data_IF_644644953479
#
_entry.id   IF_644644953479
#
_cell.length_a   1.000
_cell.length_b   1.000
_cell.length_c   1.000
_cell.angle_alpha   90.00
_cell.angle_beta   90.00
_cell.angle_gamma   90.00
#
_symmetry.space_group_name_H-M   'P 1'
#
loop_
_entity.id
_entity.type
_entity.pdbx_description
1 polymer ?
#
# COMPACT_ATOMS: atom_id res chain seq x y z
N UNK A 1 -16.45 -0.59 -10.90
CA UNK A 1 -17.57 -2.21 -10.97
C UNK A 1 -18.36 -2.29 -12.18
N UNK A 2 -18.41 -3.16 -13.03
CA UNK A 2 -19.23 -3.55 -14.33
C UNK A 2 -20.57 -4.83 -14.35
N UNK A 3 -21.96 -3.97 -14.47
CA UNK A 3 -23.11 -5.03 -14.70
C UNK A 3 -23.35 -5.12 -15.82
N UNK A 4 -24.37 -6.30 -15.95
CA UNK A 4 -24.39 -6.54 -17.32
C UNK A 4 -26.19 -6.80 -17.02
N UNK A 5 -26.73 -6.41 -17.57
CA UNK A 5 -28.16 -6.54 -18.01
C UNK A 5 -28.52 -6.87 -19.20
N UNK A 6 -29.77 -7.69 -19.49
CA UNK A 6 -29.54 -8.34 -20.97
C UNK A 6 -30.46 -7.33 -21.75
N UNK A 7 -31.03 -6.09 -20.93
CA UNK A 7 -31.70 -5.15 -22.13
C UNK A 7 -31.63 -4.01 -21.71
N UNK A 8 -30.37 -3.53 -21.00
CA UNK A 8 -30.12 -2.49 -20.64
C UNK A 8 -28.64 -2.40 -21.22
N UNK A 9 -27.86 -3.37 -21.76
CA UNK A 9 -26.23 -2.89 -21.75
C UNK A 9 -25.46 -3.18 -20.92
N UNK A 10 -24.14 -2.66 -20.51
CA UNK A 10 -23.34 -2.60 -19.80
C UNK A 10 -23.29 -1.41 -18.72
N UNK A 11 -23.59 -1.53 -17.51
CA UNK A 11 -23.63 -0.30 -16.28
C UNK A 11 -22.08 -0.34 -15.54
N UNK A 12 -21.61 1.20 -15.70
CA UNK A 12 -20.49 1.07 -15.32
C UNK A 12 -20.35 2.13 -13.79
N UNK A 13 -20.12 1.23 -12.97
CA UNK A 13 -20.08 1.37 -10.86
C UNK A 13 -18.74 1.98 -10.59
N UNK A 14 -19.02 3.91 -10.15
CA UNK A 14 -18.03 3.98 -9.04
C UNK A 14 -17.92 3.47 -7.86
N UNK A 15 -17.19 3.13 -6.99
CA UNK A 15 -16.80 2.94 -5.20
C UNK A 15 -17.05 4.23 -4.94
N UNK A 16 -17.69 4.77 -3.89
CA UNK A 16 -17.41 5.69 -2.88
C UNK A 16 -17.30 5.58 -2.02
N UNK A 17 -17.22 6.14 -1.61
CA UNK A 17 -16.46 5.67 0.19
C UNK A 17 -17.77 5.70 1.74
N UNK A 18 -17.29 4.86 2.26
CA UNK A 18 -18.46 4.29 2.96
C UNK A 18 -17.67 3.95 4.82
N UNK A 19 -18.53 3.60 5.93
CA UNK A 19 -18.50 3.18 7.06
C UNK A 19 -17.65 1.78 7.32
N UNK A 20 -17.93 1.42 6.08
CA UNK A 20 -17.26 -0.26 5.64
C UNK A 20 -16.30 -0.22 4.74
N UNK A 21 -15.81 1.05 3.67
CA UNK A 21 -14.91 0.62 2.64
C UNK A 21 -14.42 2.10 2.64
N UNK A 22 -13.07 2.79 2.96
CA UNK A 22 -12.24 3.67 3.05
C UNK A 22 -12.25 4.45 1.63
N UNK A 23 -11.62 5.51 1.75
CA UNK A 23 -11.13 6.35 0.09
C UNK A 23 -9.50 5.36 -0.05
N UNK A 24 -8.88 5.31 0.94
CA UNK A 24 -7.52 4.38 0.68
C UNK A 24 -7.92 3.00 0.47
N UNK A 25 -8.61 2.01 0.77
CA UNK A 25 -9.53 0.73 0.33
C UNK A 25 -9.52 0.96 -1.23
N UNK A 26 -10.17 2.25 -1.78
CA UNK A 26 -10.71 2.45 -2.99
C UNK A 26 -9.70 2.17 -4.10
N UNK A 27 -8.68 3.32 -3.42
CA UNK A 27 -8.08 3.23 -3.96
C UNK A 27 -6.49 2.63 -4.39
N UNK A 28 -6.37 1.84 -3.26
CA UNK A 28 -5.35 0.31 -2.90
C UNK A 28 -5.88 -0.64 -4.02
N UNK A 29 -7.14 -0.59 -3.98
CA UNK A 29 -7.70 -1.65 -5.30
C UNK A 29 -7.68 -1.45 -6.45
N UNK A 30 -7.30 -0.35 -6.36
CA UNK A 30 -6.89 0.33 -8.12
C UNK A 30 -5.51 -0.08 -8.61
N UNK A 31 -4.15 -0.83 -7.34
CA UNK A 31 -3.27 -1.26 -7.84
C UNK A 31 -3.09 -2.67 -8.08
N UNK A 32 -4.53 -3.67 -7.37
CA UNK A 32 -4.16 -4.67 -7.70
C UNK A 32 -3.72 -5.71 -8.76
N UNK A 33 -2.75 -6.34 -8.80
CA UNK A 33 -2.24 -7.43 -9.98
C UNK A 33 -3.03 -8.69 -9.55
N UNK A 34 -3.70 -8.86 -10.82
CA UNK A 34 -4.34 -10.00 -11.81
C UNK A 34 -4.14 -10.78 -12.26
N UNK A 35 -2.43 -10.46 -12.38
CA UNK A 35 -1.60 -11.33 -12.93
C UNK A 35 -1.84 -10.78 -15.12
N UNK A 36 -1.37 -11.70 -15.44
CA UNK A 36 -1.21 -11.40 -17.58
C UNK A 36 -2.51 -11.71 -17.59
N UNK A 37 -2.74 -13.45 -17.36
CA UNK A 37 -3.76 -13.73 -17.67
C UNK A 37 -4.93 -13.96 -17.01
N UNK A 38 -6.05 -13.48 -17.23
CA UNK A 38 -7.60 -13.36 -16.50
C UNK A 38 -8.00 -14.94 -16.96
N UNK A 39 -7.87 -15.40 -15.74
CA UNK A 39 -8.88 -16.99 -16.34
C UNK A 39 -10.35 -16.86 -15.46
N UNK A 40 -11.36 -16.87 -15.28
CA UNK A 40 -12.35 -16.69 -14.57
C UNK A 40 -12.53 -18.27 -13.78
N UNK A 41 -12.24 -19.12 -14.36
CA UNK A 41 -11.94 -20.21 -13.58
C UNK A 41 -11.12 -20.79 -12.67
N UNK A 42 -10.13 -19.85 -13.06
CA UNK A 42 -8.90 -20.04 -11.54
C UNK A 42 -8.77 -18.57 -11.01
N UNK A 43 -9.26 -18.59 -10.13
CA UNK A 43 -9.26 -17.73 -9.50
C UNK A 43 -7.81 -16.83 -8.66
N UNK A 44 -6.61 -16.74 -9.01
CA UNK A 44 -5.46 -16.57 -8.49
C UNK A 44 -5.55 -15.17 -7.40
N UNK A 45 -4.66 -15.11 -6.38
CA UNK A 45 -4.61 -14.74 -5.27
C UNK A 45 -4.19 -13.51 -5.90
N UNK A 46 -4.95 -12.06 -6.11
CA UNK A 46 -4.66 -10.64 -6.12
C UNK A 46 -3.19 -10.46 -4.86
N UNK A 47 -2.33 -9.67 -5.73
CA UNK A 47 -1.40 -9.22 -4.98
C UNK A 47 -1.72 -7.67 -5.07
N UNK A 48 -0.78 -6.83 -4.40
CA UNK A 48 -0.66 -5.55 -4.28
C UNK A 48 0.73 -5.53 -4.07
N UNK A 49 1.06 -4.04 -4.38
CA UNK A 49 2.90 -3.35 -4.72
C UNK A 49 3.07 -3.42 -3.22
N UNK A 50 4.31 -3.02 -2.95
CA UNK A 50 4.14 -2.29 -1.55
C UNK A 50 4.29 -0.47 -1.65
N UNK A 51 3.14 -0.37 -1.72
CA UNK A 51 2.73 0.98 -1.88
C UNK A 51 2.42 1.66 -0.71
N UNK A 52 2.80 3.10 -0.32
CA UNK A 52 1.95 3.27 1.49
C UNK A 52 0.45 3.76 1.59
N UNK A 53 0.04 3.85 0.19
CA UNK A 53 -1.79 3.81 0.20
C UNK A 53 -2.08 2.24 0.38
N UNK A 54 -1.41 1.10 -0.16
CA UNK A 54 -1.83 -0.05 0.52
C UNK A 54 -1.16 -0.11 1.95
N UNK A 55 -0.42 0.32 2.60
CA UNK A 55 -0.61 0.23 4.06
C UNK A 55 -1.61 0.96 4.61
N UNK A 56 -1.66 2.15 4.32
CA UNK A 56 -3.17 3.10 4.72
C UNK A 56 -4.65 2.24 4.66
N UNK A 57 -4.71 1.54 3.73
CA UNK A 57 -5.84 0.55 3.49
C UNK A 57 -5.81 -0.48 4.45
N UNK A 58 -4.34 -0.97 4.68
CA UNK A 58 -4.79 -1.97 5.98
C UNK A 58 -4.82 -1.78 7.06
N UNK A 59 -4.62 -0.17 7.33
CA UNK A 59 -4.10 0.72 8.49
C UNK A 59 -5.70 0.53 9.12
N UNK A 60 -6.58 1.28 7.46
CA UNK A 60 -8.03 1.67 8.66
C UNK A 60 -8.74 0.28 8.31
N UNK A 61 -8.52 -0.84 7.93
CA UNK A 61 -9.24 -1.87 8.20
C UNK A 61 -8.70 -2.53 9.77
N UNK A 62 -7.91 -2.06 10.13
CA UNK A 62 -7.21 -2.66 11.54
C UNK A 62 -8.11 -1.59 12.44
N UNK A 63 -7.53 -0.22 11.84
CA UNK A 63 -9.12 0.60 13.09
C UNK A 63 -10.75 0.29 12.86
N UNK A 64 -11.02 0.05 11.89
CA UNK A 64 -12.55 -0.56 11.99
C UNK A 64 -12.63 -1.53 12.90
N UNK A 65 -11.82 -2.57 12.79
CA UNK A 65 -11.65 -3.87 13.79
C UNK A 65 -11.52 -3.46 15.63
N UNK A 66 -10.64 -2.03 15.24
CA UNK A 66 -9.97 -1.76 16.80
C UNK A 66 -10.16 -0.56 16.65
N UNK A 67 -11.40 0.13 16.96
CA UNK A 67 -11.02 1.45 17.11
C UNK A 67 -10.74 2.58 17.99
N UNK A 68 -10.42 1.67 19.46
CA UNK A 68 -9.72 2.07 20.29
C UNK A 68 -8.28 2.55 19.85
N UNK A 69 -7.66 2.26 19.00
CA UNK A 69 -5.90 2.37 18.77
C UNK A 69 -5.73 3.76 17.95
N UNK A 70 -7.19 4.78 17.71
CA UNK A 70 -6.99 5.40 16.64
C UNK A 70 -6.05 6.81 16.67
N UNK A 71 -5.97 7.11 17.96
CA UNK A 71 -4.81 7.85 18.36
C UNK A 71 -3.30 7.64 18.15
N UNK A 72 -2.82 5.95 18.91
CA UNK A 72 -1.73 5.45 18.44
C UNK A 72 -1.31 5.48 17.13
N UNK A 73 -1.93 5.10 15.99
CA UNK A 73 -1.88 4.53 14.76
C UNK A 73 -2.22 5.83 14.00
N UNK A 74 -2.81 7.63 14.58
CA UNK A 74 -2.28 8.69 13.56
C UNK A 74 -0.96 8.87 13.01
N UNK A 75 0.44 8.42 13.82
CA UNK A 75 1.77 8.61 13.79
C UNK A 75 1.82 7.68 12.60
N UNK A 76 1.39 6.59 12.69
CA UNK A 76 1.43 5.35 11.41
C UNK A 76 0.89 6.26 10.19
N UNK A 77 -0.33 6.82 10.26
CA UNK A 77 -1.00 7.11 8.95
C UNK A 77 0.00 8.13 8.17
N UNK A 78 1.09 9.07 9.57
CA UNK A 78 1.39 10.25 9.04
C UNK A 78 2.74 9.73 8.10
N UNK A 79 3.61 9.08 9.03
CA UNK A 79 4.80 8.33 8.00
C UNK A 79 4.49 8.22 6.86
N UNK A 80 3.75 6.95 6.52
CA UNK A 80 3.09 6.80 5.35
C UNK A 80 2.83 7.94 4.29
N UNK A 81 2.53 8.97 4.80
CA UNK A 81 1.83 9.80 3.94
C UNK A 81 3.40 10.24 3.97
N UNK A 82 4.33 10.87 4.57
CA UNK A 82 5.90 10.94 4.43
C UNK A 82 6.39 9.78 3.34
N UNK A 83 6.41 8.83 3.38
CA UNK A 83 6.97 7.65 2.49
C UNK A 83 6.25 7.60 1.33
N UNK A 84 4.98 8.42 0.58
CA UNK A 84 4.42 8.40 0.08
C UNK A 84 5.12 9.43 -1.24
N UNK A 85 5.43 10.83 0.01
CA UNK A 85 6.16 11.88 -0.83
C UNK A 85 7.70 11.53 -1.00
N UNK A 86 8.38 10.54 -0.51
CA UNK A 86 9.61 10.26 -0.72
C UNK A 86 9.79 9.21 -1.64
N UNK A 87 9.11 8.28 -1.75
CA UNK A 87 9.03 7.48 -2.80
C UNK A 87 8.45 8.29 -4.37
N UNK A 88 7.67 9.08 -4.45
CA UNK A 88 7.21 9.35 -5.80
C UNK A 88 8.85 10.59 -5.83
N UNK A 89 9.22 10.94 -5.06
CA UNK A 89 10.06 11.99 -5.26
C UNK A 89 11.33 11.34 -5.25
N UNK A 90 11.75 10.10 -5.96
CA UNK A 90 12.90 8.92 -5.79
C UNK A 90 13.59 8.88 -4.77
N UNK A 91 13.69 9.71 -3.78
CA UNK A 91 14.58 10.32 -2.62
C UNK A 91 14.57 8.72 -1.85
N UNK A 92 15.66 8.78 -1.04
CA UNK A 92 16.25 7.30 0.10
C UNK A 92 15.90 8.36 1.35
N UNK A 93 15.14 7.95 2.61
CA UNK A 93 14.81 7.99 3.69
C UNK A 93 15.18 6.83 4.91
N UNK A 94 16.45 6.96 5.33
CA UNK A 94 16.77 5.85 6.17
C UNK A 94 16.46 5.77 7.55
N UNK A 95 16.15 7.29 7.98
CA UNK A 95 15.40 7.36 9.51
C UNK A 95 13.88 6.66 9.14
N UNK A 96 13.23 7.42 8.20
CA UNK A 96 11.93 6.83 8.36
C UNK A 96 11.79 5.50 7.71
N UNK A 97 12.84 4.78 6.76
CA UNK A 97 12.65 2.94 6.91
C UNK A 97 12.80 2.78 8.17
N UNK A 98 13.78 3.05 9.25
CA UNK A 98 13.91 2.68 10.47
C UNK A 98 12.58 2.77 11.08
N UNK A 99 12.01 4.13 11.35
CA UNK A 99 10.37 3.79 11.58
C UNK A 99 9.19 3.16 11.01
N UNK A 100 9.56 3.13 10.00
CA UNK A 100 8.48 2.02 9.58
C UNK A 100 8.57 0.70 9.96
N UNK A 101 10.00 0.20 9.71
CA UNK A 101 10.46 -1.12 10.19
C UNK A 101 10.37 -1.45 12.26
N UNK A 102 10.38 -0.27 13.04
CA UNK A 102 9.84 -0.54 13.83
C UNK A 102 8.33 -0.83 14.04
N UNK A 103 7.82 0.01 13.51
CA UNK A 103 6.22 0.10 13.47
C UNK A 103 5.27 -1.57 13.07
N UNK A 104 6.11 -2.16 11.98
CA UNK A 104 6.29 -3.51 11.74
C UNK A 104 6.31 -4.45 12.23
N UNK A 105 7.42 -4.09 13.82
CA UNK A 105 7.49 -5.05 15.38
C UNK A 105 6.79 -5.02 15.97
N UNK A 106 5.84 -3.67 15.74
CA UNK A 106 4.99 -3.43 17.17
C UNK A 106 3.97 -4.26 17.60
N UNK A 107 3.48 -4.24 18.99
CA UNK A 107 2.32 -5.31 19.26
C UNK A 107 1.07 -4.33 18.52
N UNK A 108 0.57 -3.52 18.43
CA UNK A 108 -0.05 -2.91 17.70
C UNK A 108 -0.43 -3.07 16.16
N UNK A 109 0.77 -3.23 15.74
CA UNK A 109 0.74 -3.97 14.02
C UNK A 109 1.03 -5.44 13.69
N UNK A 110 1.18 -6.25 14.76
CA UNK A 110 1.88 -7.22 14.11
C UNK A 110 0.40 -8.61 14.02
N UNK A 111 -0.53 -8.00 14.92
CA UNK A 111 -1.66 -8.43 14.86
C UNK A 111 -2.38 -9.05 13.49
N UNK A 112 -1.84 -7.78 12.65
CA UNK A 112 -2.40 -7.66 10.81
C UNK A 112 -0.72 -7.99 9.77
N UNK A 113 -0.90 -9.32 9.89
CA UNK A 113 0.60 -9.54 9.02
C UNK A 113 0.19 -8.84 7.52
N UNK A 114 -0.57 -8.63 6.67
CA UNK A 114 -0.80 -7.89 5.92
C UNK A 114 -0.06 -6.28 5.66
N UNK A 115 -0.60 -5.81 7.13
CA UNK A 115 -0.40 -4.38 7.25
C UNK A 115 1.89 -4.46 7.68
N UNK A 116 2.04 -5.62 8.55
CA UNK A 116 3.33 -5.94 8.98
C UNK A 116 4.18 -5.91 7.98
N UNK A 117 3.99 -6.89 6.65
CA UNK A 117 4.29 -7.65 5.50
C UNK A 117 4.55 -5.75 4.12
N UNK A 118 3.56 -5.59 4.25
CA UNK A 118 3.52 -4.20 3.53
C UNK A 118 4.57 -2.68 4.10
N UNK A 119 4.62 -2.74 5.61
CA UNK A 119 5.59 -1.88 6.06
C UNK A 119 7.08 -2.67 5.72
N UNK A 120 7.52 -3.50 5.30
CA UNK A 120 8.65 -4.12 5.83
C UNK A 120 8.99 -4.21 4.34
N UNK A 121 8.16 -3.68 3.78
CA UNK A 121 8.28 -3.70 1.71
C UNK A 121 8.48 -2.76 1.38
N UNK A 122 7.80 -1.17 2.48
CA UNK A 122 7.91 -0.09 1.90
C UNK A 122 9.16 0.26 2.60
N UNK A 123 9.37 0.07 3.93
CA UNK A 123 10.96 0.44 4.62
C UNK A 123 12.22 0.12 3.83
N UNK A 124 12.21 -1.14 3.15
CA UNK A 124 12.95 -1.62 2.08
C UNK A 124 12.89 -1.07 0.79
N UNK A 125 12.42 -0.41 -0.21
CA UNK A 125 11.96 0.46 -0.85
C UNK A 125 12.14 1.91 -0.52
N UNK A 126 12.51 2.22 0.44
CA UNK A 126 13.05 3.83 0.82
C UNK A 126 14.68 3.70 0.77
N UNK A 127 15.02 2.19 1.23
CA UNK A 127 16.53 2.02 1.34
C UNK A 127 16.73 1.51 0.19
N UNK A 128 16.47 0.98 -1.14
CA UNK A 128 16.75 0.86 -2.27
C UNK A 128 16.79 1.96 -3.21
N UNK A 129 16.41 2.82 -3.21
CA UNK A 129 16.50 4.04 -4.22
C UNK A 129 18.05 3.93 -4.13
N UNK A 130 18.61 4.19 -3.08
CA UNK A 130 20.14 4.81 -2.78
C UNK A 130 21.21 3.73 -3.80
N UNK A 131 20.85 2.79 -3.87
CA UNK A 131 21.86 1.63 -4.39
C UNK A 131 21.59 1.86 -5.80
N UNK A 132 21.09 2.26 -6.59
CA UNK A 132 20.48 1.99 -8.19
C UNK A 132 21.28 3.52 -9.02
N UNK A 133 21.27 4.61 -7.71
CA UNK A 133 21.99 6.10 -8.14
C UNK A 133 23.84 6.02 -8.23
N UNK A 134 23.89 5.05 -7.01
CA UNK A 134 25.59 4.85 -6.51
C UNK A 134 25.68 4.11 -8.23
N UNK A 135 24.85 3.23 -8.73
CA UNK A 135 25.33 3.06 -10.25
C UNK A 135 25.51 3.61 -11.21
N UNK A 136 24.81 4.42 -11.84
CA UNK A 136 24.48 5.18 -12.54
C UNK A 136 25.67 6.32 -12.52
N UNK A 137 26.06 6.62 -11.02
CA UNK A 137 27.25 7.69 -11.27
C UNK A 137 28.64 7.30 -11.67
N UNK A 138 29.17 5.90 -11.69
CA UNK A 138 30.33 5.00 -11.64
C UNK A 138 30.54 4.65 -13.22
N UNK A 139 29.23 4.95 -14.08
CA UNK A 139 29.48 4.49 -15.59
C UNK A 139 29.37 5.61 -16.58
N UNK A 140 29.56 7.05 -15.58
CA UNK A 140 29.85 8.21 -16.85
C UNK A 140 31.18 8.60 -16.49
N UNK A 141 32.25 7.77 -16.21
CA UNK A 141 34.00 8.56 -16.24
C UNK A 141 34.54 7.37 -16.77
N UNK A 142 34.04 6.32 -18.01
CA UNK A 142 34.78 6.12 -18.81
C UNK A 142 34.90 6.37 -20.22
#
# INVERSE_FOLDING_TARGET
>A
IYGTEIIRGIDVFALTPSDYLSANEIAAATLADQGRQFNPQQQFPNTWPAAPIVGMAYLDQLLRAHPEKGAEMDLLYDLLREADVRLAAQETDTALSAELQQWAQSPAVITSTALQEVLEAISARLMAIDTNNLVSTTARHH
#
